data_IF_075266347588
#
_entry.id   IF_075266347588
#
_cell.length_a   1.000
_cell.length_b   1.000
_cell.length_c   1.000
_cell.angle_alpha   90.00
_cell.angle_beta   90.00
_cell.angle_gamma   90.00
#
_symmetry.space_group_name_H-M   'P 1'
#
loop_
_entity.id
_entity.type
_entity.pdbx_description
1 polymer ?
#
# COMPACT_ATOMS: atom_id res chain seq x y z
N UNK A 1 -4.67 4.73 -1.81
CA UNK A 1 -4.68 3.85 -1.18
C UNK A 1 -6.30 2.96 -1.63
N UNK A 2 -7.14 3.69 -1.11
CA UNK A 2 -8.60 2.70 -1.20
C UNK A 2 -9.35 1.77 -1.59
N UNK A 3 -8.85 2.53 -3.60
CA UNK A 3 -9.45 1.47 -4.71
C UNK A 3 -8.36 0.32 -4.55
N UNK A 4 -6.88 0.49 -4.21
CA UNK A 4 -6.11 -0.50 -4.42
C UNK A 4 -6.82 -1.97 -3.37
N UNK A 5 -7.47 -1.22 -1.76
CA UNK A 5 -7.76 -2.39 -1.26
C UNK A 5 -9.12 -2.92 -1.77
N UNK A 6 -9.82 -2.11 -2.59
CA UNK A 6 -11.08 -2.51 -3.17
C UNK A 6 -10.68 -3.89 -4.68
N UNK A 7 -9.57 -3.66 -4.79
CA UNK A 7 -9.11 -4.48 -5.93
C UNK A 7 -9.51 -4.00 -7.38
N UNK A 8 -9.40 -2.18 -7.22
CA UNK A 8 -10.08 -1.36 -8.33
C UNK A 8 -9.03 -0.48 -8.85
N UNK A 9 -7.77 0.03 -8.48
CA UNK A 9 -6.90 0.37 -8.95
C UNK A 9 -6.72 0.13 -10.27
N UNK A 10 -6.73 1.19 -11.03
CA UNK A 10 -6.63 1.34 -12.41
C UNK A 10 -4.70 1.12 -12.82
N UNK A 11 -4.35 0.10 -12.38
CA UNK A 11 -2.95 0.20 -13.02
C UNK A 11 -2.77 -0.65 -14.35
N UNK A 12 -1.47 -0.07 -14.91
CA UNK A 12 -1.44 -0.80 -16.01
C UNK A 12 -1.87 -2.00 -16.90
N UNK A 13 -1.17 -2.96 -15.80
CA UNK A 13 -1.66 -4.32 -16.22
C UNK A 13 -3.52 -4.84 -15.80
N UNK A 14 -3.98 -3.63 -15.18
CA UNK A 14 -6.21 -3.25 -14.67
C UNK A 14 -6.31 -3.02 -16.13
N UNK A 15 -5.59 -1.91 -17.06
CA UNK A 15 -5.95 -1.23 -18.17
C UNK A 15 -5.67 -2.30 -19.26
N UNK A 16 -4.76 -2.90 -18.96
CA UNK A 16 -4.66 -4.15 -20.28
C UNK A 16 -5.92 -5.20 -20.23
N UNK A 17 -6.12 -5.36 -19.57
CA UNK A 17 -6.94 -6.72 -18.73
C UNK A 17 -8.31 -5.92 -19.29
N UNK A 18 -8.44 -5.03 -19.44
CA UNK A 18 -9.58 -3.89 -19.59
C UNK A 18 -10.15 -3.75 -21.32
N UNK A 19 -8.53 -4.76 -21.95
CA UNK A 19 -8.93 -3.67 -23.30
C UNK A 19 -8.47 -2.16 -23.31
N UNK A 20 -8.23 -1.87 -22.15
CA UNK A 20 -7.65 -0.35 -23.20
C UNK A 20 -6.14 -0.10 -23.53
N UNK A 21 -5.97 0.81 -24.72
CA UNK A 21 -4.43 0.46 -24.91
C UNK A 21 -3.37 1.21 -24.04
N UNK A 22 -2.61 0.88 -23.95
CA UNK A 22 -1.61 1.20 -23.01
C UNK A 22 -0.08 1.41 -23.65
N UNK A 23 0.50 2.98 -24.07
CA UNK A 23 1.32 2.82 -25.04
C UNK A 23 3.07 2.29 -23.96
N UNK A 24 3.20 2.55 -22.45
CA UNK A 24 3.85 1.53 -21.74
C UNK A 24 3.05 1.07 -20.40
N UNK A 25 3.76 -0.14 -20.65
CA UNK A 25 2.71 -0.77 -19.39
C UNK A 25 3.80 -0.87 -18.17
N UNK A 26 5.38 -0.26 -17.88
CA UNK A 26 6.21 -0.10 -17.35
C UNK A 26 5.47 0.49 -16.01
N UNK A 27 6.41 0.52 -14.75
CA UNK A 27 6.08 1.45 -13.54
C UNK A 27 6.37 2.31 -13.73
N UNK A 28 5.97 3.52 -13.53
CA UNK A 28 6.37 5.18 -13.96
C UNK A 28 6.93 5.90 -12.57
N UNK A 29 7.28 5.00 -11.41
CA UNK A 29 7.30 5.19 -10.06
C UNK A 29 9.16 4.82 -9.98
N UNK A 30 9.71 3.54 -10.23
CA UNK A 30 10.77 3.55 -10.51
C UNK A 30 10.81 3.65 -11.87
N UNK A 31 12.90 3.02 -11.47
CA UNK A 31 13.48 3.00 -13.19
C UNK A 31 13.78 1.15 -13.71
N UNK A 32 13.00 0.16 -12.80
CA UNK A 32 13.65 -1.09 -13.03
C UNK A 32 12.40 -1.78 -14.14
N UNK A 33 11.83 -0.72 -15.08
CA UNK A 33 11.05 -1.31 -16.44
C UNK A 33 10.17 -2.26 -16.10
N UNK A 34 9.36 -2.69 -14.72
CA UNK A 34 9.16 -3.14 -14.39
C UNK A 34 7.52 -2.83 -14.59
N UNK A 35 6.52 -3.81 -15.26
CA UNK A 35 5.04 -3.69 -14.78
C UNK A 35 4.35 -3.39 -14.20
N UNK A 36 3.35 -2.14 -13.87
CA UNK A 36 2.83 -1.24 -12.83
C UNK A 36 1.50 -2.50 -12.56
N UNK A 37 1.81 -3.59 -11.66
CA UNK A 37 1.20 -3.93 -11.25
C UNK A 37 0.46 -3.12 -9.63
N UNK A 38 -0.71 -3.99 -8.61
CA UNK A 38 -0.99 -3.38 -7.77
C UNK A 38 0.09 -3.60 -6.81
N UNK A 39 0.78 -4.46 -6.61
CA UNK A 39 1.28 -5.72 -6.10
C UNK A 39 2.70 -4.54 -5.86
N UNK A 40 3.04 -4.41 -7.38
CA UNK A 40 4.32 -3.76 -7.54
C UNK A 40 4.45 -2.42 -7.02
N UNK A 41 3.52 -1.43 -7.29
CA UNK A 41 3.20 0.01 -6.90
C UNK A 41 2.97 0.12 -5.41
N UNK A 42 2.97 -1.12 -4.65
CA UNK A 42 2.78 -1.12 -3.07
C UNK A 42 3.26 -1.58 -2.31
N UNK A 43 4.40 -2.68 -3.15
CA UNK A 43 5.19 -4.00 -2.09
C UNK A 43 6.35 -3.69 -2.81
N UNK A 44 6.62 -4.21 -4.02
CA UNK A 44 7.59 -4.52 -4.69
C UNK A 44 8.57 -3.27 -5.21
N UNK A 45 8.24 -1.69 -5.56
CA UNK A 45 8.81 -1.16 -6.40
C UNK A 45 9.51 -0.18 -5.38
N UNK A 46 10.86 -0.26 -5.77
CA UNK A 46 12.08 0.55 -4.67
C UNK A 46 11.64 2.12 -4.38
N UNK A 47 10.84 2.75 -5.28
CA UNK A 47 9.77 4.27 -5.26
C UNK A 47 8.96 4.34 -3.81
N UNK A 48 8.43 2.75 -3.83
CA UNK A 48 7.63 3.13 -3.07
C UNK A 48 7.89 2.84 -1.44
N UNK A 49 9.06 1.93 -1.43
CA UNK A 49 9.73 1.23 -0.26
C UNK A 49 10.61 2.20 0.28
N UNK A 50 11.03 3.30 -0.19
CA UNK A 50 11.53 4.45 0.11
C UNK A 50 10.53 4.97 0.71
N UNK A 51 9.39 5.99 0.36
CA UNK A 51 8.56 6.42 1.16
C UNK A 51 8.43 5.80 1.93
N UNK A 52 7.62 4.31 1.83
CA UNK A 52 6.97 3.70 3.29
C UNK A 52 8.14 3.68 4.14
N UNK A 53 9.34 3.45 4.01
CA UNK A 53 10.12 3.84 5.06
C UNK A 53 10.49 5.19 5.90
N UNK A 54 10.34 5.76 5.04
CA UNK A 54 9.79 7.27 5.60
C UNK A 54 8.66 7.45 6.53
N UNK A 55 7.73 6.93 5.72
CA UNK A 55 6.63 7.32 6.44
C UNK A 55 6.37 6.50 7.69
N UNK A 56 7.16 5.06 8.04
CA UNK A 56 7.28 4.61 8.99
C UNK A 56 8.49 5.24 9.83
N UNK A 57 9.30 5.94 9.98
CA UNK A 57 9.99 6.45 10.85
C UNK A 57 9.28 7.64 11.34
N UNK A 58 8.79 8.44 10.72
CA UNK A 58 7.73 9.78 11.12
C UNK A 58 6.93 9.26 11.51
N UNK A 59 5.73 7.81 11.56
CA UNK A 59 4.45 7.70 12.44
C UNK A 59 5.14 6.82 13.74
N UNK A 60 6.36 6.32 13.27
CA UNK A 60 7.50 5.47 14.61
C UNK A 60 6.76 4.28 15.05
N UNK A 61 6.43 3.63 14.05
CA UNK A 61 5.27 2.15 13.93
C UNK A 61 6.36 1.42 12.89
N UNK A 62 6.78 0.17 13.21
CA UNK A 62 7.44 -0.96 12.06
C UNK A 62 5.66 -1.42 11.39
N UNK A 63 5.44 -1.31 10.16
CA UNK A 63 4.72 -2.60 9.64
C UNK A 63 5.56 -3.20 8.66
N UNK A 64 5.21 -4.63 8.39
CA UNK A 64 5.86 -5.06 7.46
C UNK A 64 5.61 -5.06 6.29
N UNK A 65 6.29 -5.19 5.76
CA UNK A 65 6.58 -4.65 3.64
C UNK A 65 5.28 -6.22 3.38
N UNK A 66 3.97 -5.95 3.65
CA UNK A 66 2.88 -6.93 3.37
C UNK A 66 2.15 -6.17 2.54
N UNK A 67 1.67 -7.11 1.32
CA UNK A 67 0.12 -6.83 0.91
C UNK A 67 -0.60 -5.43 1.10
N UNK A 68 -1.53 -4.87 1.00
CA UNK A 68 -1.67 -3.57 1.39
C UNK A 68 -3.31 -3.83 2.31
N UNK A 69 -4.22 -4.30 1.97
CA UNK A 69 -5.55 -5.01 2.82
C UNK A 69 -4.57 -5.66 4.40
N UNK A 70 -3.99 -6.87 4.50
CA UNK A 70 -3.00 -7.02 5.73
C UNK A 70 -2.59 -6.14 7.00
N UNK A 71 -1.67 -5.33 5.99
CA UNK A 71 -1.41 -4.05 6.86
C UNK A 71 -2.18 -3.41 7.18
N UNK A 72 -3.35 -2.55 6.26
CA UNK A 72 -4.47 -1.73 7.03
C UNK A 72 -5.54 -2.52 7.70
N UNK A 73 -5.72 -3.86 8.00
CA UNK A 73 -6.05 -4.52 8.57
C UNK A 73 -5.52 -4.31 10.67
N UNK A 74 -3.73 -4.48 10.24
CA UNK A 74 -3.34 -4.26 11.25
C UNK A 74 -2.95 -2.88 12.00
N UNK A 75 -3.32 -2.00 11.19
CA UNK A 75 -2.84 -0.74 11.56
C UNK A 75 -4.63 -0.32 12.61
N UNK A 76 -5.93 -0.93 11.99
CA UNK A 76 -7.06 -0.53 12.85
C UNK A 76 -6.96 -1.08 13.72
N UNK A 77 -6.88 -2.70 13.73
CA UNK A 77 -6.54 -3.04 15.11
C UNK A 77 -5.37 -2.68 16.23
N UNK A 78 -4.20 -2.08 15.65
CA UNK A 78 -3.66 -1.02 16.75
C UNK A 78 -3.85 -0.16 17.57
N UNK A 79 -4.72 0.64 16.60
CA UNK A 79 -5.44 2.02 16.64
C UNK A 79 -6.84 1.26 17.52
N UNK A 80 -7.52 0.01 17.05
CA UNK A 80 -8.49 -0.28 18.23
C UNK A 80 -8.15 -0.57 19.69
N UNK A 81 -6.89 -1.09 19.64
CA UNK A 81 -6.42 -1.07 21.00
C UNK A 81 -5.75 -0.51 22.25
N UNK A 82 -5.24 0.25 21.21
CA UNK A 82 -4.78 2.26 21.80
C UNK A 82 -6.20 2.64 22.59
N UNK A 83 -7.03 2.95 22.02
CA UNK A 83 -8.50 3.47 22.05
C UNK A 83 -9.17 2.55 23.14
N UNK A 84 -8.99 1.25 23.04
CA UNK A 84 -9.19 0.67 24.34
C UNK A 84 -8.86 0.73 25.57
N UNK A 85 -7.43 0.65 25.54
CA UNK A 85 -6.45 0.87 27.12
C UNK A 85 -6.99 2.35 27.07
N UNK A 86 -6.92 3.44 26.55
CA UNK A 86 -7.45 4.58 26.78
C UNK A 86 -8.96 4.72 27.91
N UNK A 87 -10.03 4.01 27.44
CA UNK A 87 -11.61 3.69 28.24
C UNK A 87 -11.23 2.85 28.82
N UNK A 88 -10.25 1.95 29.22
CA UNK A 88 -10.39 1.11 30.66
C UNK A 88 -9.27 2.05 31.75
N UNK A 89 -8.44 2.60 30.94
CA UNK A 89 -7.38 3.55 32.18
C UNK A 89 -8.45 4.94 32.71
N UNK A 90 -9.43 5.61 32.00
CA UNK A 90 -10.53 6.13 32.63
C UNK A 90 -11.62 5.91 33.63
N UNK A 91 -11.41 4.77 33.49
CA UNK A 91 -13.04 4.14 34.68
C UNK A 91 -11.87 3.59 36.05
#
# INVERSE_FOLDING_TARGET
MWLAVQSKLLTKDRLLRLNIDVEDSSCCMCQDSVMETSKHVFVDCEFAAKVRGELMQWIKTSLPARELKPTLELIKRKHWKGFKKQVVAAV
#
